data_IF_713166031406
#
_entry.id   IF_713166031406
#
_cell.length_a   1.000
_cell.length_b   1.000
_cell.length_c   1.000
_cell.angle_alpha   90.00
_cell.angle_beta   90.00
_cell.angle_gamma   90.00
#
_symmetry.space_group_name_H-M   'P 1'
#
loop_
_entity.id
_entity.type
_entity.pdbx_description
1 polymer ?
#
# COMPACT_ATOMS: atom_id res chain seq x y z
N UNK A 1 24.49 1.85 -24.58
CA UNK A 1 23.15 1.24 -25.01
C UNK A 1 22.57 1.85 -25.92
N UNK A 2 21.69 0.80 -26.96
CA UNK A 2 21.65 1.55 -28.23
C UNK A 2 19.70 2.25 -27.94
N UNK A 3 19.48 3.11 -28.67
CA UNK A 3 18.11 4.06 -28.27
C UNK A 3 16.80 2.77 -28.57
N UNK A 4 17.22 1.91 -29.12
CA UNK A 4 15.83 1.02 -29.36
C UNK A 4 15.63 -0.05 -27.80
N UNK A 5 16.87 0.11 -27.18
CA UNK A 5 17.37 -0.92 -25.69
C UNK A 5 16.93 -0.07 -24.77
N UNK A 6 17.12 1.80 -25.01
CA UNK A 6 16.71 2.63 -23.56
C UNK A 6 15.34 2.82 -24.08
N UNK A 7 14.54 2.78 -25.14
CA UNK A 7 13.30 2.69 -24.98
C UNK A 7 12.44 1.81 -24.96
N UNK A 8 12.64 0.75 -24.94
CA UNK A 8 12.06 -0.73 -24.08
C UNK A 8 12.08 -1.23 -22.64
N UNK A 9 13.29 -0.59 -22.32
CA UNK A 9 13.93 -0.37 -21.08
C UNK A 9 12.75 0.49 -20.02
N UNK A 10 12.52 1.52 -20.75
CA UNK A 10 12.29 2.81 -19.91
C UNK A 10 10.21 2.19 -19.76
N UNK A 11 10.09 1.55 -21.09
CA UNK A 11 8.61 1.79 -21.31
C UNK A 11 7.86 0.41 -20.73
N UNK A 12 8.77 -0.54 -20.55
CA UNK A 12 8.70 -1.57 -19.55
C UNK A 12 9.02 -1.36 -17.63
N UNK A 13 9.82 -0.39 -17.90
CA UNK A 13 9.63 -0.04 -16.07
C UNK A 13 8.61 0.96 -15.93
N UNK A 14 8.22 1.77 -17.10
CA UNK A 14 7.21 2.22 -16.76
C UNK A 14 5.57 1.77 -16.15
N UNK A 15 5.30 0.75 -17.30
CA UNK A 15 4.52 -0.49 -17.10
C UNK A 15 4.29 -1.11 -15.71
N UNK A 16 5.64 -1.26 -15.53
CA UNK A 16 5.91 -1.97 -14.12
C UNK A 16 5.41 -1.45 -13.21
N UNK A 17 5.65 0.39 -13.01
CA UNK A 17 5.27 1.11 -11.71
C UNK A 17 3.71 1.45 -11.81
N UNK A 18 2.97 1.78 -12.94
CA UNK A 18 1.85 1.38 -13.56
C UNK A 18 1.45 0.40 -12.61
N UNK A 19 1.74 -0.61 -12.86
CA UNK A 19 1.09 -2.13 -12.19
C UNK A 19 1.24 -1.91 -10.71
N UNK A 20 2.45 -1.79 -10.38
CA UNK A 20 2.14 -1.65 -9.21
C UNK A 20 1.96 -0.13 -7.92
N UNK A 21 1.97 0.41 -8.29
CA UNK A 21 1.59 1.57 -7.99
C UNK A 21 0.02 2.55 -8.43
N UNK A 22 -0.32 1.67 -9.73
CA UNK A 22 -1.48 2.39 -10.18
C UNK A 22 -1.11 3.57 -11.25
N UNK A 23 -1.95 3.90 -12.15
CA UNK A 23 -1.57 5.19 -12.87
C UNK A 23 -0.98 6.48 -12.40
N UNK A 24 -1.89 6.25 -11.28
CA UNK A 24 -2.30 8.42 -11.27
C UNK A 24 -0.73 8.55 -10.34
N UNK A 25 0.20 7.16 -9.74
CA UNK A 25 1.20 7.57 -9.33
C UNK A 25 2.55 8.30 -10.55
N UNK A 26 2.22 8.14 -11.81
CA UNK A 26 3.02 9.00 -12.50
C UNK A 26 2.49 10.19 -12.03
N UNK A 27 1.35 10.66 -12.31
CA UNK A 27 1.13 11.72 -11.95
C UNK A 27 1.78 12.66 -10.43
N UNK A 28 1.16 11.80 -9.32
CA UNK A 28 1.45 12.07 -8.25
C UNK A 28 2.68 12.58 -7.55
N UNK A 29 3.75 11.75 -8.56
CA UNK A 29 4.99 11.16 -8.00
C UNK A 29 5.95 11.21 -8.96
N UNK A 30 5.79 12.47 -9.81
CA UNK A 30 6.67 12.35 -10.98
C UNK A 30 8.38 12.47 -10.70
N UNK A 31 8.97 13.35 -9.37
CA UNK A 31 10.30 13.25 -9.26
C UNK A 31 10.38 11.78 -8.78
N UNK A 32 9.81 11.46 -7.81
CA UNK A 32 10.21 9.54 -7.41
C UNK A 32 10.41 9.18 -8.36
N UNK A 33 9.21 9.04 -9.55
CA UNK A 33 9.32 8.13 -10.79
C UNK A 33 10.71 8.62 -11.63
N UNK A 34 11.35 9.63 -11.64
CA UNK A 34 12.56 10.04 -12.28
C UNK A 34 13.96 9.50 -11.34
N UNK A 35 13.45 9.77 -9.84
CA UNK A 35 14.92 8.87 -8.92
C UNK A 35 14.68 7.29 -8.91
N UNK A 36 14.25 7.03 -9.25
CA UNK A 36 13.85 5.44 -9.54
C UNK A 36 14.31 5.25 -10.72
N UNK A 37 14.42 5.73 -11.72
CA UNK A 37 14.89 4.95 -13.29
C UNK A 37 15.79 5.82 -13.27
N UNK A 38 16.68 6.61 -12.53
CA UNK A 38 18.21 7.37 -12.25
C UNK A 38 18.84 5.76 -11.31
N UNK A 39 18.14 5.81 -10.25
CA UNK A 39 18.75 4.75 -9.17
C UNK A 39 19.00 3.20 -10.03
N UNK A 40 17.90 2.63 -10.83
CA UNK A 40 18.06 1.74 -11.55
C UNK A 40 18.57 1.95 -12.44
N UNK A 41 19.19 2.89 -13.39
CA UNK A 41 19.96 3.16 -14.70
C UNK A 41 19.55 2.30 -15.71
N UNK A 42 18.26 2.56 -15.85
CA UNK A 42 17.17 1.87 -16.96
C UNK A 42 17.31 2.67 -18.13
N UNK A 43 17.88 3.38 -18.26
CA UNK A 43 18.28 4.44 -19.21
C UNK A 43 19.77 5.61 -19.39
N UNK A 44 19.93 6.36 -20.18
CA UNK A 44 20.67 7.56 -20.25
C UNK A 44 20.05 8.47 -19.01
N UNK A 45 20.82 9.34 -18.59
CA UNK A 45 20.49 10.40 -17.45
C UNK A 45 19.67 11.59 -18.34
N UNK A 46 20.05 11.59 -20.06
CA UNK A 46 19.37 12.66 -20.69
C UNK A 46 18.05 11.91 -20.96
N UNK A 47 17.71 10.90 -21.26
CA UNK A 47 16.27 9.81 -21.47
C UNK A 47 15.45 10.21 -20.30
N UNK A 48 16.20 9.92 -18.84
CA UNK A 48 15.34 9.70 -17.61
C UNK A 48 14.63 11.74 -17.40
N UNK A 49 15.39 12.62 -17.79
CA UNK A 49 15.11 13.62 -17.51
C UNK A 49 14.61 14.50 -18.55
N UNK A 50 14.06 13.83 -20.06
CA UNK A 50 12.88 14.15 -20.95
C UNK A 50 11.57 12.93 -20.23
N UNK A 51 12.19 11.70 -20.08
CA UNK A 51 10.88 11.36 -18.82
C UNK A 51 10.35 11.83 -17.90
N UNK A 52 11.25 13.17 -17.05
CA UNK A 52 10.41 13.45 -16.12
C UNK A 52 9.57 14.88 -16.25
N UNK A 53 10.76 15.56 -17.90
CA UNK A 53 9.68 16.87 -18.33
C UNK A 53 8.40 16.05 -18.83
N UNK A 54 8.08 15.12 -19.62
CA UNK A 54 6.69 14.44 -19.94
C UNK A 54 5.44 14.40 -18.96
N UNK A 55 6.42 13.99 -17.35
CA UNK A 55 5.76 13.58 -16.47
C UNK A 55 4.92 14.99 -16.15
N UNK A 56 6.11 15.64 -15.29
CA UNK A 56 5.58 17.30 -15.19
C UNK A 56 4.72 17.79 -16.00
N UNK A 57 4.52 17.74 -17.49
CA UNK A 57 3.50 18.15 -18.66
C UNK A 57 2.23 17.13 -18.52
N UNK A 58 2.09 16.19 -17.84
CA UNK A 58 1.22 15.54 -17.87
C UNK A 58 0.94 14.13 -19.21
N UNK A 59 2.19 14.50 -19.85
CA UNK A 59 2.11 13.84 -21.10
C UNK A 59 1.59 11.95 -21.50
N UNK A 60 1.23 11.58 -20.62
CA UNK A 60 1.22 10.51 -19.82
C UNK A 60 -0.74 10.40 -19.84
N UNK A 61 -1.00 10.92 -19.22
CA UNK A 61 -2.75 10.98 -19.35
C UNK A 61 -2.86 11.38 -21.07
N UNK A 62 -2.79 11.90 -21.88
CA UNK A 62 -2.52 12.38 -23.32
C UNK A 62 -2.37 10.98 -23.72
N UNK A 63 -1.25 10.20 -23.21
CA UNK A 63 -0.66 9.13 -24.34
C UNK A 63 -2.13 7.71 -24.16
N UNK A 64 -2.73 7.78 -22.83
CA UNK A 64 -3.33 6.97 -22.87
C UNK A 64 -5.05 7.27 -23.77
N UNK A 65 -4.85 8.63 -23.83
CA UNK A 65 -6.50 8.56 -24.87
C UNK A 65 -6.00 8.75 -26.36
N UNK A 66 -4.51 8.63 -26.37
CA UNK A 66 -4.19 8.99 -28.00
C UNK A 66 -3.46 7.54 -28.26
N UNK A 67 -4.51 7.02 -29.39
CA UNK A 67 -3.72 5.72 -30.15
C UNK A 67 -2.74 5.92 -31.14
N UNK A 68 -2.83 7.01 -31.53
CA UNK A 68 -1.59 7.72 -33.01
C UNK A 68 -0.63 8.40 -32.28
N UNK A 69 0.56 7.32 -32.54
CA UNK A 69 1.85 8.05 -31.93
C UNK A 69 2.30 9.42 -32.60
N UNK A 70 1.89 9.82 -33.58
CA UNK A 70 2.07 11.12 -34.73
C UNK A 70 1.67 11.95 -33.79
N UNK A 71 0.21 12.35 -33.42
CA UNK A 71 -0.27 13.10 -32.61
C UNK A 71 0.48 13.36 -31.29
N UNK A 72 0.49 11.93 -30.85
CA UNK A 72 1.28 12.26 -29.41
C UNK A 72 2.75 12.89 -29.61
N UNK A 73 3.57 12.77 -30.67
CA UNK A 73 4.88 12.63 -30.83
C UNK A 73 4.57 15.03 -30.63
N UNK A 74 3.53 15.17 -31.94
CA UNK A 74 3.25 16.66 -32.08
C UNK A 74 2.61 16.76 -30.41
N UNK A 75 2.20 16.48 -29.94
CA UNK A 75 1.91 17.46 -28.37
C UNK A 75 2.75 17.43 -27.39
N UNK A 76 3.74 16.70 -27.75
CA UNK A 76 4.59 16.52 -26.55
C UNK A 76 6.12 17.42 -27.08
N UNK A 77 6.24 17.75 -28.63
CA UNK A 77 6.97 18.58 -29.28
C UNK A 77 6.58 20.31 -28.56
N UNK A 78 4.86 20.73 -28.24
CA UNK A 78 4.47 21.66 -28.54
C UNK A 78 4.66 22.18 -27.11
N UNK A 79 4.04 20.55 -25.98
CA UNK A 79 4.29 20.89 -24.58
C UNK A 79 5.58 21.05 -23.71
N UNK A 80 6.18 20.01 -24.44
CA UNK A 80 8.15 20.10 -23.91
C UNK A 80 8.58 20.84 -24.38
N UNK A 81 7.96 21.75 -25.36
CA UNK A 81 9.59 22.20 -26.21
C UNK A 81 10.60 21.64 -26.64
N UNK A 82 10.13 20.04 -27.23
CA UNK A 82 10.92 18.94 -27.44
C UNK A 82 11.30 19.50 -28.98
N UNK A 83 12.55 18.75 -29.43
CA UNK A 83 12.83 18.95 -31.26
C UNK A 83 11.92 17.57 -31.79
N UNK A 84 11.65 17.12 -32.57
CA UNK A 84 11.52 16.11 -33.33
C UNK A 84 11.63 14.85 -32.91
N UNK A 85 13.17 14.79 -33.31
CA UNK A 85 13.55 13.45 -32.90
C UNK A 85 13.53 12.82 -31.24
N UNK A 86 13.23 13.56 -30.34
CA UNK A 86 12.99 13.22 -28.90
C UNK A 86 11.58 13.28 -28.52
N UNK A 87 10.70 14.16 -29.68
CA UNK A 87 9.16 14.16 -29.22
C UNK A 87 9.14 12.42 -29.98
N UNK A 88 9.50 12.19 -30.94
CA UNK A 88 9.27 10.92 -31.58
C UNK A 88 9.85 9.64 -30.95
N UNK A 89 10.84 10.23 -30.28
CA UNK A 89 11.59 8.79 -29.21
C UNK A 89 11.01 8.75 -28.08
N UNK A 90 9.73 10.04 -27.44
CA UNK A 90 9.52 9.88 -26.28
C UNK A 90 7.77 9.33 -26.90
N UNK A 91 7.33 10.08 -27.71
CA UNK A 91 6.29 9.17 -28.15
C UNK A 91 5.71 7.20 -28.31
N UNK A 92 7.27 7.20 -29.02
CA UNK A 92 7.23 5.62 -29.16
C UNK A 92 7.18 4.99 -28.02
N UNK A 93 7.65 5.51 -26.75
CA UNK A 93 7.69 4.66 -25.28
C UNK A 93 6.34 4.75 -24.68
N UNK A 94 5.74 6.30 -24.58
CA UNK A 94 4.39 6.12 -24.61
C UNK A 94 3.80 5.38 -24.83
N UNK A 95 3.22 4.86 -26.47
CA UNK A 95 2.84 4.12 -27.53
C UNK A 95 2.99 2.76 -26.64
N UNK A 96 4.13 1.88 -26.43
CA UNK A 96 4.24 1.08 -26.23
C UNK A 96 3.67 0.91 -24.46
N UNK A 97 3.54 1.43 -23.68
CA UNK A 97 3.46 1.73 -22.22
C UNK A 97 1.66 1.67 -22.31
N UNK A 98 1.29 2.40 -23.03
CA UNK A 98 -0.86 2.58 -23.55
C UNK A 98 -0.94 1.46 -24.43
N UNK A 99 0.05 0.77 -25.30
CA UNK A 99 -0.84 0.01 -26.10
C UNK A 99 -2.13 -0.47 -25.49
N UNK A 100 -2.90 -0.89 -26.84
CA UNK A 100 -3.87 -1.45 -26.70
C UNK A 100 -3.91 -2.69 -25.61
N UNK A 101 -2.79 -3.55 -26.39
CA UNK A 101 -2.62 -4.79 -25.04
C UNK A 101 -2.37 -4.93 -24.10
N UNK A 102 -1.74 -4.01 -23.45
CA UNK A 102 -1.51 -3.45 -22.00
C UNK A 102 -2.47 -2.84 -21.65
N UNK A 103 -3.69 -2.15 -22.32
CA UNK A 103 -4.75 -1.53 -21.22
C UNK A 103 -5.54 -2.10 -21.48
N UNK A 104 -5.88 -3.31 -22.04
CA UNK A 104 -6.99 -4.73 -21.95
C UNK A 104 -6.30 -5.53 -20.91
N UNK A 105 -5.09 -5.82 -20.65
CA UNK A 105 -4.54 -6.35 -19.55
C UNK A 105 -5.13 -5.63 -18.20
N UNK A 106 -4.72 -4.34 -18.44
CA UNK A 106 -5.56 -3.35 -17.14
C UNK A 106 -6.82 -3.68 -17.09
N UNK A 107 -7.57 -3.61 -17.78
CA UNK A 107 -9.03 -3.32 -17.46
C UNK A 107 -9.29 -5.10 -16.78
N UNK A 108 -8.67 -5.87 -17.74
CA UNK A 108 -8.68 -7.46 -17.06
C UNK A 108 -8.14 -7.61 -15.68
N UNK A 109 -7.05 -7.00 -15.28
CA UNK A 109 -6.61 -6.65 -13.78
C UNK A 109 -7.11 -6.13 -12.50
N UNK A 110 -7.82 -5.08 -12.93
CA UNK A 110 -8.45 -3.47 -12.44
C UNK A 110 -9.71 -4.44 -11.36
N UNK A 111 -9.69 -4.67 -10.04
CA UNK A 111 -10.38 -5.09 -9.01
C UNK A 111 -10.21 -6.48 -8.66
N UNK A 112 -9.49 -7.20 -9.52
CA UNK A 112 -9.04 -8.53 -8.92
C UNK A 112 -8.87 -8.86 -7.95
N UNK A 113 -7.89 -8.01 -7.51
CA UNK A 113 -7.40 -8.24 -6.09
C UNK A 113 -8.06 -8.13 -5.11
N UNK A 114 -9.47 -6.80 -5.13
CA UNK A 114 -10.67 -6.28 -3.74
C UNK A 114 -11.66 -8.18 -4.41
N UNK A 115 -11.92 -8.47 -5.74
CA UNK A 115 -12.49 -9.93 -6.09
C UNK A 115 -11.89 -11.42 -5.10
N UNK A 116 -10.28 -11.50 -5.11
CA UNK A 116 -9.70 -11.95 -4.60
C UNK A 116 -9.99 -12.07 -3.23
N UNK A 117 -9.84 -10.88 -3.03
CA UNK A 117 -9.75 -11.01 -1.01
C UNK A 117 -10.85 -11.22 -0.72
N UNK A 118 -11.85 -10.78 -1.25
CA UNK A 118 -13.60 -10.97 -0.39
C UNK A 118 -13.59 -12.47 -0.78
N UNK A 119 -12.71 -13.28 -1.01
CA UNK A 119 -13.05 -14.59 -1.53
C UNK A 119 -12.33 -15.54 -0.54
N UNK A 120 -11.45 -15.29 0.42
CA UNK A 120 -10.54 -15.46 0.95
C UNK A 120 -10.58 -15.82 2.56
N UNK A 121 -10.22 -16.37 3.19
CA UNK A 121 -10.14 -16.15 4.79
C UNK A 121 -8.76 -15.81 4.86
N UNK A 122 -9.00 -14.49 6.13
CA UNK A 122 -7.40 -14.19 6.05
C UNK A 122 -7.12 -14.14 8.08
N UNK A 123 -5.67 -14.25 8.34
CA UNK A 123 -5.25 -14.58 10.23
C UNK A 123 -4.85 -13.63 9.72
N UNK A 124 -4.70 -13.03 11.12
CA UNK A 124 -3.75 -11.67 11.42
C UNK A 124 -3.38 -12.32 12.45
N UNK A 125 -2.19 -11.61 13.39
CA UNK A 125 -1.54 -12.61 13.97
C UNK A 125 -0.41 -11.27 14.74
N UNK A 126 -1.20 -11.11 15.85
CA UNK A 126 -0.88 -9.60 16.53
C UNK A 126 0.46 -10.28 17.33
N UNK A 127 0.96 -9.53 18.14
CA UNK A 127 2.35 -9.11 19.14
C UNK A 127 2.19 -8.29 19.77
N UNK A 128 1.48 -8.38 21.28
CA UNK A 128 1.93 -6.96 21.71
C UNK A 128 2.73 -6.69 22.79
N UNK A 129 3.63 -5.79 23.48
CA UNK A 129 4.48 -5.31 24.33
C UNK A 129 4.10 -4.04 25.11
N UNK A 130 3.84 -4.00 26.33
CA UNK A 130 3.52 -2.52 26.92
C UNK A 130 4.62 -2.75 28.74
N UNK A 131 4.68 -1.86 29.22
CA UNK A 131 5.14 -1.72 30.52
C UNK A 131 4.58 -1.20 31.31
N UNK A 132 3.85 -1.76 32.87
CA UNK A 132 3.30 -1.50 33.47
C UNK A 132 4.42 -0.78 34.77
N UNK A 133 4.60 0.13 34.72
CA UNK A 133 5.31 1.35 36.00
C UNK A 133 5.04 1.88 37.06
N UNK A 134 4.96 1.85 38.35
CA UNK A 134 4.83 2.60 39.23
C UNK A 134 6.13 3.13 40.05
N UNK A 135 6.11 4.34 41.00
CA UNK A 135 7.03 4.62 41.66
C UNK A 135 8.45 3.42 42.60
N UNK A 136 7.79 2.21 42.63
CA UNK A 136 8.23 1.01 43.28
C UNK A 136 8.98 0.03 42.44
N UNK A 137 8.45 0.23 40.97
CA UNK A 137 9.10 -0.93 40.13
C UNK A 137 8.35 -0.89 38.80
N UNK A 138 8.64 -1.76 38.00
CA UNK A 138 7.84 -1.90 36.56
C UNK A 138 7.85 -4.07 36.76
N UNK A 139 7.16 -3.62 35.68
CA UNK A 139 6.58 -5.35 35.16
C UNK A 139 6.45 -4.76 33.78
N UNK A 140 7.07 -5.35 32.97
CA UNK A 140 6.96 -6.00 31.32
C UNK A 140 5.62 -7.14 30.88
N UNK A 141 4.35 -6.33 30.15
CA UNK A 141 3.35 -6.96 30.11
C UNK A 141 3.32 -8.13 28.30
N UNK A 142 3.43 -8.71 28.19
CA UNK A 142 3.10 -9.68 26.66
C UNK A 142 2.02 -9.96 26.21
N UNK A 143 1.62 -10.03 24.88
CA UNK A 143 0.87 -11.13 24.77
C UNK A 143 0.38 -11.18 22.97
N UNK A 144 -0.03 -12.07 23.13
CA UNK A 144 -0.24 -12.73 21.42
C UNK A 144 -0.80 -12.99 20.96
N UNK A 145 -1.75 -12.77 19.81
CA UNK A 145 -3.12 -13.16 19.67
C UNK A 145 -3.60 -13.35 17.94
N UNK A 146 -4.33 -14.55 17.47
CA UNK A 146 -4.69 -14.62 16.29
C UNK A 146 -6.35 -14.47 15.72
N UNK A 147 -6.42 -14.02 15.17
CA UNK A 147 -7.15 -13.67 14.39
C UNK A 147 -8.05 -14.80 12.99
N UNK A 148 -8.90 -15.55 12.93
CA UNK A 148 -9.37 -15.60 11.16
C UNK A 148 -10.62 -15.05 10.97
N UNK A 149 -10.60 -14.38 9.65
CA UNK A 149 -11.90 -13.64 9.13
C UNK A 149 -12.41 -13.77 7.91
N UNK A 150 -13.11 -13.84 7.62
CA UNK A 150 -14.33 -13.52 6.39
C UNK A 150 -14.71 -12.51 6.29
N UNK A 151 -14.99 -12.40 4.23
CA UNK A 151 -15.31 -10.89 4.17
C UNK A 151 -17.05 -11.65 3.95
N UNK A 152 -17.98 -10.72 4.60
CA UNK A 152 -19.49 -11.02 4.58
C UNK A 152 -19.95 -9.54 3.99
N UNK A 153 -19.85 -8.86 3.84
CA UNK A 153 -20.10 -7.47 2.80
C UNK A 153 -18.80 -6.88 2.30
N UNK A 154 -18.51 -7.34 0.51
CA UNK A 154 -17.87 -6.86 0.07
C UNK A 154 -18.26 -5.39 -0.54
N UNK A 155 -19.90 -4.70 -0.63
CA UNK A 155 -20.29 -4.00 -0.83
C UNK A 155 -19.36 -2.77 0.13
N UNK A 156 -19.67 -2.67 1.39
CA UNK A 156 -18.88 -2.11 2.41
C UNK A 156 -17.36 -2.14 2.38
N UNK A 157 -16.54 -3.13 2.28
CA UNK A 157 -15.18 -3.60 2.11
C UNK A 157 -14.67 -2.27 0.86
N UNK A 158 -15.42 -2.10 -0.41
CA UNK A 158 -15.56 -1.78 -1.68
C UNK A 158 -15.87 -0.31 -1.37
N UNK A 159 -16.90 -0.07 -0.62
CA UNK A 159 -17.15 1.60 -0.54
C UNK A 159 -15.99 1.50 0.62
N UNK A 160 -15.34 1.32 1.63
CA UNK A 160 -14.31 1.72 2.13
C UNK A 160 -12.77 1.60 1.23
N UNK A 161 -12.49 1.02 0.58
CA UNK A 161 -11.08 1.22 -0.47
C UNK A 161 -11.47 1.69 -1.82
N UNK A 162 -12.64 2.78 -1.45
CA UNK A 162 -12.97 3.68 -3.21
C UNK A 162 -11.79 4.16 -3.94
N UNK A 163 -11.29 4.77 -2.62
CA UNK A 163 -10.47 6.26 -2.78
C UNK A 163 -8.83 5.58 -3.29
N UNK A 164 -8.59 4.36 -2.41
CA UNK A 164 -6.98 3.72 -2.90
C UNK A 164 -8.04 2.83 -3.93
N UNK A 165 -8.63 2.21 -4.35
CA UNK A 165 -9.03 1.57 -5.49
C UNK A 165 -8.74 2.78 -7.33
N UNK A 166 -9.67 3.56 -6.71
CA UNK A 166 -9.39 5.18 -7.52
C UNK A 166 -8.22 5.10 -8.48
N UNK A 167 -7.33 5.50 -7.61
CA UNK A 167 -5.51 5.59 -7.59
C UNK A 167 -5.18 4.36 -7.83
N UNK A 168 -5.32 3.06 -7.26
CA UNK A 168 -4.68 2.06 -7.86
C UNK A 168 -5.30 0.73 -7.95
N UNK A 169 -6.27 0.73 -9.31
CA UNK A 169 -7.13 -0.53 -9.22
C UNK A 169 -6.04 -1.67 -9.13
N UNK A 170 -4.79 -1.92 -9.16
CA UNK A 170 -4.64 -3.39 -9.31
C UNK A 170 -3.71 -3.49 -7.93
N UNK A 171 -3.81 -3.53 -7.07
CA UNK A 171 -4.51 -3.57 -5.57
C UNK A 171 -4.03 -5.39 -5.32
N UNK A 172 -3.39 -5.66 -4.85
CA UNK A 172 -3.43 -7.17 -4.77
C UNK A 172 -4.54 -7.75 -3.54
N UNK A 173 -4.95 -8.72 -2.97
CA UNK A 173 -5.37 -9.04 -2.12
C UNK A 173 -4.80 -8.80 -0.97
N UNK A 174 -3.12 -9.28 -1.01
CA UNK A 174 -2.41 -9.12 0.29
C UNK A 174 -2.09 -7.12 0.59
N UNK A 175 -2.29 -6.70 -0.48
CA UNK A 175 -1.95 -5.00 -0.49
C UNK A 175 -3.14 -4.48 0.38
N UNK A 176 -4.49 -4.96 0.10
CA UNK A 176 -5.53 -4.93 0.64
C UNK A 176 -5.00 -5.55 2.53
N UNK A 177 -5.49 -6.47 2.66
CA UNK A 177 -5.04 -6.85 3.60
C UNK A 177 -4.43 -6.74 4.93
N UNK A 178 -3.28 -6.35 4.13
CA UNK A 178 -2.09 -5.29 5.01
C UNK A 178 -2.64 -3.85 5.48
N UNK A 179 -3.50 -3.48 4.01
CA UNK A 179 -4.05 -2.16 4.84
C UNK A 179 -4.82 -2.51 6.05
N UNK A 180 -5.99 -3.29 5.89
CA UNK A 180 -6.82 -3.52 7.39
C UNK A 180 -5.57 -4.48 8.40
N UNK A 181 -4.68 -5.15 8.51
CA UNK A 181 -4.11 -5.41 9.36
C UNK A 181 -3.43 -3.80 10.01
N UNK A 182 -2.63 -3.46 9.06
CA UNK A 182 -1.95 -2.14 9.85
C UNK A 182 -2.98 -1.58 10.72
N UNK A 183 -4.94 -1.07 10.03
CA UNK A 183 -5.36 -0.22 10.92
C UNK A 183 -6.09 -0.93 12.52
N UNK A 184 -5.79 -2.29 12.72
CA UNK A 184 -6.19 -3.51 13.80
C UNK A 184 -5.24 -3.29 14.58
N UNK A 185 -4.17 -3.22 14.16
CA UNK A 185 -2.41 -3.11 15.11
C UNK A 185 -2.60 -1.78 15.62
N UNK A 186 -2.50 -1.16 14.89
CA UNK A 186 -2.90 0.30 15.12
C UNK A 186 -3.89 0.56 16.72
N UNK A 187 -4.70 -0.06 16.83
CA UNK A 187 -5.83 -0.17 17.65
C UNK A 187 -5.95 -0.88 18.73
N UNK A 188 -5.02 -2.22 18.52
CA UNK A 188 -4.52 -3.31 19.43
C UNK A 188 -3.63 -2.53 20.31
N UNK A 189 -2.63 -2.26 19.66
CA UNK A 189 -1.60 -1.55 20.20
C UNK A 189 -1.81 -0.26 21.52
N UNK A 190 -2.92 0.16 20.81
CA UNK A 190 -3.16 1.31 21.71
C UNK A 190 -4.09 1.07 22.45
N UNK A 191 -5.31 0.28 22.66
CA UNK A 191 -6.24 -0.46 23.44
C UNK A 191 -5.07 -1.37 24.33
N UNK A 192 -4.15 -1.90 24.23
CA UNK A 192 -3.18 -2.67 24.88
C UNK A 192 -2.42 -1.83 26.04
N UNK A 193 -1.76 -0.76 25.24
CA UNK A 193 -0.64 -0.05 26.16
C UNK A 193 -1.84 0.84 26.95
N UNK A 194 -2.61 1.39 26.78
CA UNK A 194 -3.97 1.98 27.61
C UNK A 194 -4.75 0.95 29.06
N UNK A 195 -4.47 -0.47 28.65
CA UNK A 195 -5.27 -1.52 29.53
C UNK A 195 -4.05 -1.95 30.38
N UNK A 196 -2.70 -1.73 29.84
CA UNK A 196 -1.38 -2.38 30.95
C UNK A 196 -0.98 -0.88 31.64
N UNK A 197 -1.33 0.29 31.05
CA UNK A 197 -1.21 1.82 32.09
C UNK A 197 -2.03 2.22 32.53
N UNK A 198 -3.44 1.59 32.93
CA UNK A 198 -4.56 1.97 33.49
C UNK A 198 -4.51 2.31 34.84
N UNK A 199 -3.73 1.42 35.61
CA UNK A 199 -3.98 1.43 37.42
C UNK A 199 -2.32 1.89 37.78
N UNK A 200 -2.08 2.71 38.46
CA UNK A 200 -0.90 3.30 38.95
C UNK A 200 -0.12 2.88 39.98
N UNK A 201 -1.44 2.13 40.50
CA UNK A 201 -1.23 1.23 42.20
C UNK A 201 -0.76 -0.52 41.76
N UNK A 202 -1.32 -0.72 41.17
CA UNK A 202 -1.44 -2.73 40.33
C UNK A 202 -1.00 -3.07 39.22
N UNK A 203 -0.54 -3.86 39.16
CA UNK A 203 -0.08 -4.29 37.67
C UNK A 203 -1.32 -4.88 36.82
N UNK A 204 -1.40 -4.99 35.51
CA UNK A 204 -2.43 -5.64 35.11
C UNK A 204 -2.55 -6.83 35.36
N UNK A 205 -3.79 -7.43 34.89
CA UNK A 205 -3.32 -8.93 34.62
C UNK A 205 -3.85 -9.35 33.28
N UNK A 206 -2.88 -9.21 32.38
CA UNK A 206 -2.77 -9.39 31.09
C UNK A 206 -3.44 -10.52 30.58
N UNK A 207 -3.53 -11.68 31.33
CA UNK A 207 -4.69 -12.85 30.85
C UNK A 207 -5.84 -12.22 30.58
N UNK A 208 -6.45 -11.07 31.43
CA UNK A 208 -7.10 -10.72 31.34
C UNK A 208 -7.91 -9.86 29.62
N UNK A 209 -7.00 -9.42 29.04
CA UNK A 209 -7.20 -8.24 28.06
C UNK A 209 -7.60 -9.32 26.91
N UNK A 210 -7.93 -10.71 26.86
CA UNK A 210 -8.81 -11.33 26.23
C UNK A 210 -10.24 -11.19 25.82
N UNK A 211 -11.01 -10.35 26.83
CA UNK A 211 -11.58 -9.78 26.68
C UNK A 211 -12.17 -8.56 25.99
N UNK A 212 -10.97 -7.88 26.21
CA UNK A 212 -10.98 -6.62 25.40
C UNK A 212 -10.55 -6.75 24.05
N UNK A 213 -9.78 -7.90 23.66
CA UNK A 213 -9.23 -8.04 22.30
C UNK A 213 -10.79 -8.62 21.51
N UNK A 214 -11.07 -9.42 22.29
CA UNK A 214 -12.42 -10.57 21.16
C UNK A 214 -13.62 -9.42 21.07
N UNK A 215 -13.75 -7.74 22.12
CA UNK A 215 -14.59 -6.96 21.77
C UNK A 215 -14.17 -6.24 20.73
N UNK A 216 -12.78 -6.01 20.79
CA UNK A 216 -12.21 -5.12 19.72
C UNK A 216 -12.22 -5.58 18.35
N UNK A 217 -12.02 -6.59 18.35
CA UNK A 217 -11.78 -7.99 17.16
C UNK A 217 -13.10 -7.78 16.27
N UNK A 218 -14.21 -8.23 17.15
CA UNK A 218 -15.65 -8.24 16.65
C UNK A 218 -16.02 -6.97 16.70
N UNK A 219 -15.92 -5.57 17.23
CA UNK A 219 -15.64 -4.12 16.76
C UNK A 219 -15.62 -4.13 15.31
N UNK A 220 -14.24 -4.38 15.21
CA UNK A 220 -13.32 -4.26 14.04
C UNK A 220 -13.92 -5.05 12.67
N UNK A 221 -14.37 -6.21 12.81
CA UNK A 221 -14.84 -7.01 12.05
C UNK A 221 -16.34 -6.45 11.41
N UNK A 222 -17.22 -6.01 12.23
CA UNK A 222 -18.82 -5.59 12.08
C UNK A 222 -18.37 -3.82 11.64
N UNK A 223 -17.40 -3.06 11.81
CA UNK A 223 -16.80 -2.07 11.16
C UNK A 223 -16.87 -1.85 10.13
N UNK A 224 -16.08 -3.17 9.01
CA UNK A 224 -15.71 -2.97 7.89
C UNK A 224 -15.86 -4.43 7.18
N UNK A 225 -17.27 -5.02 7.79
CA UNK A 225 -18.04 -6.17 6.81
C UNK A 225 -17.68 -7.56 6.80
N UNK A 226 -16.99 -7.82 7.42
CA UNK A 226 -15.96 -8.74 8.18
C UNK A 226 -16.99 -9.69 9.14
N UNK A 227 -16.67 -11.36 9.49
CA UNK A 227 -17.58 -11.85 10.33
C UNK A 227 -15.82 -12.87 11.13
N UNK A 228 -15.66 -12.30 12.13
CA UNK A 228 -14.79 -13.24 12.99
C UNK A 228 -15.26 -15.57 12.70
N UNK A 229 -14.57 -15.76 12.27
CA UNK A 229 -14.10 -17.26 12.24
C UNK A 229 -13.87 -17.90 13.71
N UNK A 230 -12.49 -16.99 13.82
CA UNK A 230 -11.44 -18.01 15.09
C UNK A 230 -10.58 -16.95 15.63
N UNK A 231 -10.59 -16.87 17.33
CA UNK A 231 -9.87 -16.24 18.10
C UNK A 231 -9.33 -17.00 18.83
N UNK A 232 -7.60 -16.52 18.98
CA UNK A 232 -7.04 -17.13 20.22
C UNK A 232 -6.05 -15.89 21.24
N UNK A 233 -6.04 -16.20 22.25
CA UNK A 233 -5.31 -14.65 22.81
C UNK A 233 -4.67 -15.85 23.86
N UNK A 234 -3.11 -15.26 24.21
CA UNK A 234 -2.46 -15.76 25.03
C UNK A 234 -1.83 -13.94 25.63
N UNK A 235 -1.97 -13.84 26.89
CA UNK A 235 -1.15 -12.94 27.66
C UNK A 235 -0.04 -13.70 28.79
N UNK A 236 0.93 -12.78 28.88
CA UNK A 236 1.79 -12.71 30.47
C UNK A 236 2.38 -11.71 31.11
N UNK A 237 3.34 -11.81 32.00
CA UNK A 237 3.82 -10.68 32.44
C UNK A 237 4.97 -11.16 33.23
N UNK A 238 5.43 -10.60 32.70
CA UNK A 238 7.39 -10.94 33.92
C UNK A 238 6.60 -10.90 35.19
N UNK A 239 8.18 -11.18 36.38
CA UNK A 239 8.12 -10.79 37.55
C UNK A 239 8.70 -9.05 37.64
N UNK A 240 7.80 -8.82 38.77
CA UNK A 240 7.84 -7.60 39.17
C UNK A 240 9.12 -6.98 39.57
N UNK A 241 9.88 -6.28 38.80
CA UNK A 241 11.36 -5.53 38.86
C UNK A 241 11.23 -4.27 39.71
N UNK A 242 11.72 -4.51 40.84
CA UNK A 242 11.38 -3.11 41.95
C UNK A 242 12.80 -1.91 41.41
N UNK A 243 12.61 -0.96 41.65
CA UNK A 243 13.32 0.50 41.36
C UNK A 243 14.53 0.30 42.42
N UNK A 244 15.66 -0.02 41.81
CA UNK A 244 16.48 0.18 43.02
C UNK A 244 17.16 1.47 43.49
N UNK A 245 15.99 2.65 43.14
CA UNK A 245 16.19 3.97 43.47
C UNK A 245 15.89 4.53 44.89
N UNK A 246 15.64 3.29 45.74
CA UNK A 246 15.50 4.16 47.07
C UNK A 246 16.21 3.13 48.29
#
# INVERSE_FOLDING_TARGET
MERTDEKTAIAKRLKRLIEEKGLDYLKEKPFKVYSLLLAEKVASPLSIRMILLTLLTQVHLKAKELADPKALAQYIQSSCCLNEEMADFLSSIYAEVFSAENQEEWEKKAGKGLDDFCRQEWEFFWDGDSIWSNHGGSMDCFCSATATIKIVDPQKVGNELKKKLEKNPFMTSDEIFGHYQSILYDLLDSEFEEYCTADDYYPPVVEDFDVNYNHIIEGFCSKYGMELIASEYSGNSSDFDPDDRY
#
